data_IF_431563204117
#
_entry.id   IF_431563204117
#
_cell.length_a   1.000
_cell.length_b   1.000
_cell.length_c   1.000
_cell.angle_alpha   90.00
_cell.angle_beta   90.00
_cell.angle_gamma   90.00
#
_symmetry.space_group_name_H-M   'P 1'
#
loop_
_entity.id
_entity.type
_entity.pdbx_description
1 polymer ?
#
# COMPACT_ATOMS: atom_id res chain seq x y z
N UNK A 1 26.55 7.80 -49.81
CA UNK A 1 25.77 6.65 -48.54
C UNK A 1 26.32 7.40 -47.64
N UNK A 2 25.68 7.78 -46.94
CA UNK A 2 26.20 8.79 -45.21
C UNK A 2 25.56 8.08 -44.48
N UNK A 3 26.25 7.35 -43.56
CA UNK A 3 25.69 6.52 -42.48
C UNK A 3 25.24 7.35 -40.99
N UNK A 4 24.31 7.75 -40.56
CA UNK A 4 23.70 8.61 -39.88
C UNK A 4 23.58 8.04 -38.62
N UNK A 5 25.09 7.73 -38.01
CA UNK A 5 25.00 7.25 -36.84
C UNK A 5 24.91 8.29 -35.61
N UNK A 6 23.70 8.26 -35.04
CA UNK A 6 23.52 9.16 -34.15
C UNK A 6 22.06 9.35 -33.42
N UNK A 7 21.37 8.20 -33.36
CA UNK A 7 20.30 8.10 -32.22
C UNK A 7 20.40 7.83 -31.01
N UNK A 8 21.45 8.20 -30.31
CA UNK A 8 21.62 8.00 -28.84
C UNK A 8 20.57 9.06 -28.48
N UNK A 9 19.64 7.88 -27.84
CA UNK A 9 18.67 8.29 -26.89
C UNK A 9 18.78 9.27 -26.33
N UNK A 10 18.20 10.58 -26.45
CA UNK A 10 18.09 11.57 -25.43
C UNK A 10 17.14 11.17 -23.89
N UNK A 11 17.24 10.51 -23.60
CA UNK A 11 16.60 9.65 -22.14
C UNK A 11 16.58 11.13 -21.40
N UNK A 12 15.96 12.58 -21.72
CA UNK A 12 15.95 13.74 -21.47
C UNK A 12 15.16 12.70 -19.74
N UNK A 13 15.17 13.68 -18.79
CA UNK A 13 14.38 13.43 -17.67
C UNK A 13 12.96 14.07 -17.85
N UNK A 14 11.80 13.05 -17.42
CA UNK A 14 10.35 13.44 -17.79
C UNK A 14 10.22 14.28 -16.96
N UNK A 15 9.24 15.23 -17.56
CA UNK A 15 8.79 16.38 -16.72
C UNK A 15 8.08 16.34 -15.52
N UNK A 16 8.19 16.86 -14.57
CA UNK A 16 7.96 16.65 -13.14
C UNK A 16 6.13 16.61 -13.52
N UNK A 17 5.91 15.19 -12.00
CA UNK A 17 4.34 14.78 -12.07
C UNK A 17 3.56 16.25 -11.70
N UNK A 18 2.40 16.38 -12.08
CA UNK A 18 1.57 17.59 -11.90
C UNK A 18 1.19 17.89 -10.48
N UNK A 19 1.45 19.38 -9.97
CA UNK A 19 1.33 19.62 -9.19
C UNK A 19 -0.18 20.17 -9.00
N UNK A 20 -0.62 20.02 -8.26
CA UNK A 20 -1.91 19.97 -7.19
C UNK A 20 -2.02 21.56 -7.17
N UNK A 21 -3.80 22.12 -7.21
CA UNK A 21 -4.06 23.36 -7.05
C UNK A 21 -3.35 24.21 -6.19
N UNK A 22 -3.18 25.45 -5.80
CA UNK A 22 -2.53 26.13 -4.51
C UNK A 22 -3.68 26.50 -3.98
N UNK A 23 -4.86 26.30 -4.04
CA UNK A 23 -6.13 26.19 -2.96
C UNK A 23 -6.02 25.25 -2.02
N UNK A 24 -5.09 23.95 -2.58
CA UNK A 24 -5.20 23.05 -1.87
C UNK A 24 -3.71 22.65 -0.87
N UNK A 25 -2.75 23.76 -1.12
CA UNK A 25 -1.87 23.62 0.08
C UNK A 25 -2.18 23.35 1.67
N UNK A 26 -2.86 24.06 2.03
CA UNK A 26 -2.73 23.42 3.27
C UNK A 26 -3.42 22.24 3.86
N UNK A 27 -3.94 21.26 2.83
CA UNK A 27 -4.82 19.79 2.81
C UNK A 27 -3.55 19.16 3.33
N UNK A 28 -2.78 19.56 1.82
CA UNK A 28 -1.61 18.45 1.25
C UNK A 28 -0.50 18.86 2.92
N UNK A 29 -0.15 19.88 2.95
CA UNK A 29 0.73 20.12 4.50
C UNK A 29 0.12 19.02 5.40
N UNK A 30 -1.20 19.52 5.67
CA UNK A 30 -1.78 18.96 7.29
C UNK A 30 -1.37 17.34 6.80
N UNK A 31 -2.23 16.63 5.49
CA UNK A 31 -1.93 14.99 5.20
C UNK A 31 -0.30 15.19 5.46
N UNK A 32 0.84 15.34 5.03
CA UNK A 32 1.77 15.24 4.83
C UNK A 32 2.78 15.05 6.08
N UNK A 33 2.31 16.06 7.54
CA UNK A 33 2.62 16.21 8.90
C UNK A 33 1.95 14.98 9.48
N UNK A 34 0.66 14.70 9.35
CA UNK A 34 -0.01 13.63 10.38
C UNK A 34 0.76 12.18 9.71
N UNK A 35 0.66 11.99 8.50
CA UNK A 35 1.29 11.17 7.87
C UNK A 35 2.57 10.52 8.24
N UNK A 36 3.57 11.69 8.63
CA UNK A 36 4.86 11.72 8.29
C UNK A 36 5.06 11.32 10.55
N UNK A 37 4.55 12.12 10.73
CA UNK A 37 3.98 11.71 12.37
C UNK A 37 3.89 10.83 12.91
N UNK A 38 2.45 9.39 12.12
CA UNK A 38 2.54 8.76 12.43
C UNK A 38 3.45 7.69 12.01
N UNK A 39 3.97 7.84 10.70
CA UNK A 39 5.04 6.66 9.92
C UNK A 39 6.71 6.71 11.04
N UNK A 40 7.03 8.13 11.53
CA UNK A 40 7.89 8.27 12.38
C UNK A 40 7.60 8.17 13.95
N UNK A 41 6.37 7.62 14.47
CA UNK A 41 5.70 6.82 15.75
C UNK A 41 5.73 5.19 15.52
N UNK A 42 5.64 4.95 14.38
CA UNK A 42 6.32 3.43 13.75
C UNK A 42 7.70 2.80 13.92
N UNK A 43 8.16 3.82 13.60
CA UNK A 43 9.91 3.60 13.30
C UNK A 43 10.36 3.90 15.07
N UNK A 44 9.67 4.86 15.69
CA UNK A 44 10.35 4.72 16.87
C UNK A 44 10.20 3.14 17.84
N UNK A 45 9.04 2.54 17.68
CA UNK A 45 8.61 1.17 18.51
C UNK A 45 9.88 0.70 17.61
N UNK A 46 9.96 0.41 16.57
CA UNK A 46 10.97 -0.65 15.52
C UNK A 46 12.39 -0.24 16.56
N UNK A 47 12.94 1.23 16.32
CA UNK A 47 14.26 1.29 17.31
C UNK A 47 14.09 0.87 18.47
N UNK A 48 12.83 0.66 19.22
CA UNK A 48 13.07 0.15 20.37
C UNK A 48 12.70 -0.83 20.70
N UNK A 49 11.93 -1.71 19.63
CA UNK A 49 12.22 -2.93 19.86
C UNK A 49 13.79 -3.68 19.34
N UNK A 50 14.47 -3.04 18.25
CA UNK A 50 15.41 -3.61 18.33
C UNK A 50 16.25 -3.52 19.47
N UNK A 51 16.34 -2.15 20.79
CA UNK A 51 16.78 -1.71 21.43
C UNK A 51 16.53 -3.05 22.59
N UNK A 52 15.79 -3.23 22.47
CA UNK A 52 14.90 -3.95 23.69
C UNK A 52 15.55 -5.22 23.05
N UNK A 53 15.18 -5.88 21.91
CA UNK A 53 15.86 -7.42 21.98
C UNK A 53 17.35 -7.37 21.77
N UNK A 54 18.14 -6.55 22.06
CA UNK A 54 19.68 -6.55 22.32
C UNK A 54 20.08 -6.90 20.50
N UNK A 55 19.34 -6.51 19.63
CA UNK A 55 19.79 -7.01 18.11
C UNK A 55 20.56 -5.74 17.57
N UNK A 56 21.42 -6.10 16.83
CA UNK A 56 22.13 -4.95 15.79
C UNK A 56 20.94 -4.44 14.60
N UNK A 57 21.44 -3.42 14.01
CA UNK A 57 20.63 -2.98 12.97
C UNK A 57 21.17 -3.62 11.90
N UNK A 58 22.15 -4.55 12.07
CA UNK A 58 22.47 -5.77 10.57
C UNK A 58 21.39 -7.26 10.92
N UNK A 59 21.13 -6.99 11.78
CA UNK A 59 19.84 -8.00 12.11
C UNK A 59 18.05 -7.66 11.91
N UNK A 60 17.84 -6.52 11.99
CA UNK A 60 17.32 -5.76 11.62
C UNK A 60 16.81 -5.52 9.80
N UNK A 61 18.16 -5.08 9.11
CA UNK A 61 17.93 -5.23 7.88
C UNK A 61 18.12 -6.77 6.85
N UNK A 62 18.63 -7.28 7.58
CA UNK A 62 18.69 -8.81 7.36
C UNK A 62 17.22 -9.84 7.72
N UNK A 63 16.49 -9.14 8.86
CA UNK A 63 14.94 -9.76 8.89
C UNK A 63 14.08 -9.07 7.71
N UNK A 64 14.42 -7.81 7.35
CA UNK A 64 13.66 -7.15 6.12
C UNK A 64 13.48 -7.76 5.05
N UNK A 65 14.37 -8.52 4.60
CA UNK A 65 14.04 -9.85 3.32
C UNK A 65 14.12 -11.01 3.80
N UNK A 66 15.01 -11.86 4.88
CA UNK A 66 15.31 -12.77 5.61
C UNK A 66 13.98 -13.26 6.50
N UNK A 67 12.83 -13.59 6.51
CA UNK A 67 12.23 -13.84 7.74
C UNK A 67 12.08 -14.96 8.87
N UNK A 68 14.20 -15.44 8.48
CA UNK A 68 14.44 -16.95 9.26
C UNK A 68 15.70 -16.14 10.14
N UNK A 69 16.14 -14.45 9.96
CA UNK A 69 17.46 -14.03 10.58
C UNK A 69 17.01 -13.96 11.91
N UNK A 70 16.23 -13.70 12.29
CA UNK A 70 16.01 -13.53 14.09
C UNK A 70 14.76 -13.07 14.61
N UNK A 71 14.31 -14.05 15.55
CA UNK A 71 13.04 -13.79 16.25
C UNK A 71 13.02 -12.57 17.13
N UNK A 72 13.81 -11.72 17.41
CA UNK A 72 13.90 -10.49 17.73
C UNK A 72 12.83 -9.68 18.10
N UNK A 73 12.11 -9.51 19.16
CA UNK A 73 10.40 -9.15 19.58
C UNK A 73 10.22 -8.33 18.48
N UNK A 74 9.58 -8.55 17.07
CA UNK A 74 9.10 -7.74 16.13
C UNK A 74 7.93 -7.14 16.73
N UNK A 75 7.60 -6.04 17.46
CA UNK A 75 6.72 -5.14 17.51
C UNK A 75 5.86 -4.83 16.98
N UNK A 76 6.49 -4.84 15.73
CA UNK A 76 6.07 -3.98 14.30
C UNK A 76 6.67 -5.20 13.37
N UNK A 77 5.16 -5.68 12.64
CA UNK A 77 5.33 -6.85 11.59
C UNK A 77 5.81 -6.23 10.05
N UNK A 78 6.13 -7.12 9.32
CA UNK A 78 6.80 -6.57 7.93
C UNK A 78 5.56 -5.37 7.40
N UNK A 79 4.25 -6.02 7.36
CA UNK A 79 3.37 -5.12 7.35
C UNK A 79 3.36 -3.58 7.47
N UNK A 80 3.68 -3.92 8.95
CA UNK A 80 3.89 -2.29 9.70
C UNK A 80 4.58 -1.05 8.99
N UNK A 81 6.03 -2.10 8.68
CA UNK A 81 7.39 -1.26 8.39
C UNK A 81 6.72 -0.87 7.01
N UNK A 82 6.55 -1.53 5.91
CA UNK A 82 5.89 -1.93 4.43
C UNK A 82 4.84 -0.87 4.54
N UNK A 83 4.26 -0.14 5.48
CA UNK A 83 3.27 0.80 5.53
C UNK A 83 4.12 2.18 5.89
N UNK A 84 4.65 2.15 7.53
CA UNK A 84 5.10 3.08 7.62
C UNK A 84 6.07 4.09 6.73
N UNK A 85 7.38 2.96 5.59
CA UNK A 85 7.64 3.39 4.45
C UNK A 85 6.55 4.38 3.34
N UNK A 86 5.40 3.12 2.88
CA UNK A 86 4.51 4.21 2.02
C UNK A 86 3.76 5.30 2.73
N UNK A 87 3.63 5.46 4.24
CA UNK A 87 3.31 7.03 5.02
C UNK A 87 4.47 7.55 4.83
N UNK A 88 5.79 7.55 4.81
CA UNK A 88 6.70 8.38 4.31
C UNK A 88 6.37 9.11 3.32
N UNK A 89 6.36 7.84 2.26
CA UNK A 89 6.81 8.46 0.69
C UNK A 89 5.40 9.31 0.15
N UNK A 90 4.20 8.87 0.69
CA UNK A 90 2.73 9.46 0.26
C UNK A 90 3.10 11.10 1.16
N UNK A 91 3.57 11.08 2.30
CA UNK A 91 4.19 12.35 3.14
C UNK A 91 4.42 13.35 2.08
N UNK A 92 5.83 12.63 1.57
CA UNK A 92 6.70 13.47 0.60
C UNK A 92 6.06 13.82 -0.67
N UNK A 93 5.46 13.10 -1.06
CA UNK A 93 4.41 13.20 -2.09
C UNK A 93 3.82 14.60 -2.11
N UNK A 94 2.99 14.58 -0.54
CA UNK A 94 2.01 15.45 -0.29
C UNK A 94 2.67 16.86 -0.08
N UNK A 95 4.06 16.59 0.66
CA UNK A 95 4.81 17.85 0.85
C UNK A 95 4.81 18.55 -0.52
N UNK A 96 5.51 17.73 -1.22
CA UNK A 96 6.18 18.09 -2.54
C UNK A 96 4.36 18.68 -3.94
N UNK A 97 3.42 18.48 -3.27
CA UNK A 97 2.39 18.91 -3.82
C UNK A 97 1.85 18.42 -5.27
N UNK A 98 2.16 16.85 -5.10
CA UNK A 98 1.80 16.04 -6.18
C UNK A 98 0.46 15.51 -6.16
N UNK A 99 -0.25 15.64 -7.35
CA UNK A 99 -1.68 14.78 -7.64
C UNK A 99 -1.59 13.40 -6.87
N UNK A 100 -0.82 12.54 -7.07
CA UNK A 100 -0.96 11.12 -6.64
C UNK A 100 -0.60 11.28 -5.15
N UNK A 101 -0.65 11.96 -4.33
CA UNK A 101 -0.30 11.98 -3.30
C UNK A 101 -1.77 11.74 -2.63
N UNK A 102 -3.30 12.64 -3.25
CA UNK A 102 -4.02 12.68 -2.60
C UNK A 102 -4.51 11.05 -2.86
N UNK A 103 -4.77 10.59 -3.48
CA UNK A 103 -5.05 8.95 -3.74
C UNK A 103 -4.40 7.90 -3.20
N UNK A 104 -3.18 8.04 -2.85
CA UNK A 104 -1.99 7.41 -1.71
C UNK A 104 -2.64 8.06 -0.50
N UNK A 105 -2.66 9.18 -0.15
CA UNK A 105 -3.35 9.26 1.26
C UNK A 105 -4.74 8.82 1.50
N UNK A 106 -5.45 8.95 1.03
CA UNK A 106 -6.66 8.46 0.83
C UNK A 106 -6.84 7.23 1.28
N UNK A 107 -5.95 6.09 0.00
CA UNK A 107 -5.84 5.15 0.86
C UNK A 107 -5.41 4.30 2.08
N UNK A 108 -4.29 5.58 2.72
CA UNK A 108 -3.46 5.69 3.85
C UNK A 108 -4.52 5.81 4.77
N UNK A 109 -5.41 6.84 4.72
CA UNK A 109 -6.61 7.08 5.86
C UNK A 109 -7.83 6.02 5.91
N UNK A 110 -8.06 5.63 4.70
CA UNK A 110 -8.97 4.35 5.15
C UNK A 110 -8.16 3.19 5.72
N UNK A 111 -6.91 2.90 5.18
CA UNK A 111 -6.31 1.61 5.62
C UNK A 111 -5.86 1.70 7.77
N UNK A 112 -5.61 3.18 7.68
CA UNK A 112 -5.44 3.56 9.14
C UNK A 112 -6.73 3.42 9.61
N UNK A 113 -7.78 3.92 9.15
CA UNK A 113 -9.68 4.11 10.32
C UNK A 113 -9.56 2.57 10.18
N UNK A 114 -9.49 1.53 9.47
CA UNK A 114 -10.06 0.36 9.45
C UNK A 114 -9.00 -0.89 10.64
N UNK A 115 -7.87 -0.20 10.61
CA UNK A 115 -6.85 -1.13 11.82
C UNK A 115 -7.48 -0.26 13.35
N UNK A 116 -7.98 1.47 12.90
CA UNK A 116 -8.54 1.92 14.43
C UNK A 116 -9.80 1.39 14.56
N UNK A 117 -10.76 0.69 13.68
CA UNK A 117 -11.83 0.46 13.82
C UNK A 117 -11.94 -1.23 14.39
N UNK A 118 -10.87 -1.85 13.71
CA UNK A 118 -10.48 -3.24 14.56
C UNK A 118 -10.28 -3.28 15.98
N UNK A 119 -9.15 -2.21 16.24
CA UNK A 119 -8.89 -1.75 17.59
C UNK A 119 -10.04 -1.88 18.80
N UNK A 120 -10.75 -0.91 18.12
CA UNK A 120 -11.87 -0.30 18.83
C UNK A 120 -12.98 -1.66 19.28
N UNK A 121 -12.69 -2.73 18.20
CA UNK A 121 -13.62 -3.69 18.33
C UNK A 121 -12.80 -4.46 19.85
N UNK A 122 -12.08 -4.88 19.27
CA UNK A 122 -11.09 -5.22 20.87
C UNK A 122 -10.98 -4.72 22.07
N UNK A 123 -11.40 -3.75 21.92
CA UNK A 123 -10.82 -2.42 23.07
C UNK A 123 -12.33 -2.84 24.36
N UNK A 124 -13.38 -3.71 23.28
CA UNK A 124 -14.69 -3.92 24.06
C UNK A 124 -14.37 -5.57 24.84
N UNK A 125 -13.38 -6.16 25.16
CA UNK A 125 -13.04 -6.91 25.02
C UNK A 125 -12.40 -6.52 26.83
N UNK A 126 -13.23 -7.33 27.98
CA UNK A 126 -12.01 -6.70 29.56
C UNK A 126 -11.00 -7.20 29.01
N UNK A 127 -10.93 -8.38 28.74
CA UNK A 127 -9.04 -8.80 29.32
C UNK A 127 -8.32 -8.03 28.45
N UNK A 128 -8.76 -7.98 27.01
CA UNK A 128 -8.34 -6.99 26.20
C UNK A 128 -7.80 -5.73 26.99
N UNK A 129 -8.37 -4.48 27.22
CA UNK A 129 -8.66 -3.56 28.12
C UNK A 129 -7.43 -3.35 29.47
N UNK A 130 -8.02 -4.88 29.65
CA UNK A 130 -6.85 -5.04 31.21
C UNK A 130 -5.09 -4.88 31.09
N UNK A 131 -4.70 -5.94 29.55
CA UNK A 131 -3.49 -5.47 29.45
C UNK A 131 -3.08 -4.51 29.42
N UNK A 132 -3.52 -3.43 28.56
CA UNK A 132 -3.52 -2.30 28.63
C UNK A 132 -3.04 -1.31 29.61
N UNK A 133 -3.41 -1.63 31.02
CA UNK A 133 -3.25 -1.61 32.24
C UNK A 133 -1.88 -1.92 32.63
N UNK A 134 -2.11 -3.25 32.14
CA UNK A 134 -0.96 -4.07 33.21
C UNK A 134 0.54 -4.00 33.01
N UNK A 135 0.82 -3.80 31.09
CA UNK A 135 1.82 -4.10 30.56
C UNK A 135 2.33 -2.27 30.44
N UNK A 136 3.52 -2.70 30.78
CA UNK A 136 4.44 -1.48 31.18
C UNK A 136 4.47 -0.23 29.77
N UNK A 137 4.36 -1.11 28.56
CA UNK A 137 4.14 -0.27 27.08
C UNK A 137 2.92 0.01 26.85
N UNK A 138 1.27 -0.79 27.84
CA UNK A 138 0.46 -0.77 27.12
C UNK A 138 -0.25 0.91 27.10
N UNK A 139 0.19 1.86 28.19
CA UNK A 139 -0.07 3.63 27.67
C UNK A 139 0.44 3.90 26.43
N UNK A 140 1.26 3.45 26.15
CA UNK A 140 2.37 4.41 24.34
C UNK A 140 1.75 3.79 23.60
N UNK A 141 1.67 2.50 23.67
CA UNK A 141 0.62 1.47 22.37
C UNK A 141 -0.31 2.16 22.25
N UNK A 142 -1.80 2.49 23.37
CA UNK A 142 -3.05 2.91 23.23
C UNK A 142 -2.53 4.39 22.40
N UNK A 143 -1.80 5.49 23.19
CA UNK A 143 -1.37 6.39 22.33
C UNK A 143 -1.20 6.23 21.24
N UNK A 144 -0.59 5.38 20.49
CA UNK A 144 -0.04 5.20 19.13
C UNK A 144 -1.68 4.58 18.44
N UNK A 145 -2.17 3.85 19.17
CA UNK A 145 -3.46 3.42 18.50
C UNK A 145 -4.70 4.81 18.08
N UNK A 146 -4.78 5.45 19.23
CA UNK A 146 -5.37 6.88 19.31
C UNK A 146 -4.78 7.85 18.25
N UNK A 147 -3.30 7.86 17.95
CA UNK A 147 -2.64 8.93 16.57
C UNK A 147 -3.27 8.69 15.80
N UNK A 148 -3.43 6.99 15.16
CA UNK A 148 -3.37 6.19 13.45
C UNK A 148 -4.90 6.75 13.72
N UNK A 149 -5.60 6.82 14.84
CA UNK A 149 -6.90 7.46 13.99
C UNK A 149 -7.50 8.81 14.77
N UNK A 150 -6.75 9.33 14.69
CA UNK A 150 -6.58 10.85 14.59
C UNK A 150 -6.02 11.40 13.26
N UNK A 151 -4.89 10.57 12.54
CA UNK A 151 -4.57 10.73 11.19
C UNK A 151 -5.22 10.35 10.85
N UNK A 152 -6.23 9.21 10.38
CA UNK A 152 -6.86 8.72 9.78
C UNK A 152 -8.44 9.60 9.19
N UNK A 153 -8.62 10.24 10.46
CA UNK A 153 -9.85 10.92 10.45
C UNK A 153 -9.04 12.41 9.80
N UNK A 154 -8.51 13.00 10.05
CA UNK A 154 -7.65 14.30 9.70
C UNK A 154 -7.14 14.18 8.14
N UNK A 155 -6.99 13.14 7.58
CA UNK A 155 -6.68 12.79 6.52
C UNK A 155 -7.68 12.91 5.57
N UNK A 156 -8.60 11.78 5.94
CA UNK A 156 -9.94 12.13 5.21
C UNK A 156 -10.96 12.92 5.61
N UNK A 157 -10.64 13.79 5.88
CA UNK A 157 -11.44 15.02 6.35
C UNK A 157 -11.18 15.86 5.70
N UNK A 158 -9.95 15.88 5.08
CA UNK A 158 -8.69 17.04 4.71
C UNK A 158 -8.85 16.72 2.99
N UNK A 159 -8.90 15.12 2.57
CA UNK A 159 -8.20 15.14 1.48
C UNK A 159 -9.74 14.38 0.62
N UNK A 160 -10.51 14.43 0.92
CA UNK A 160 -11.73 13.95 0.53
C UNK A 160 -12.82 15.36 -0.20
N UNK A 161 -12.84 16.49 0.78
CA UNK A 161 -13.17 17.49 -0.02
C UNK A 161 -12.77 18.09 -1.12
N UNK A 162 -11.23 18.09 -1.03
CA UNK A 162 -9.93 18.48 -2.31
C UNK A 162 -10.78 17.44 -3.79
N UNK A 163 -11.57 16.93 -3.93
CA UNK A 163 -12.27 16.16 -4.84
C UNK A 163 -13.25 16.58 -5.54
N UNK A 164 -13.83 17.88 -4.35
CA UNK A 164 -15.36 18.05 -4.89
C UNK A 164 -15.09 19.57 -5.39
N UNK A 165 -14.21 20.35 -5.11
CA UNK A 165 -14.24 21.41 -5.28
C UNK A 165 -14.01 22.20 -7.00
N UNK A 166 -13.36 21.14 -7.81
CA UNK A 166 -12.99 20.96 -9.31
C UNK A 166 -14.32 21.12 -10.08
N UNK A 167 -15.21 20.15 -9.46
CA UNK A 167 -16.66 20.33 -9.85
C UNK A 167 -17.57 21.47 -10.09
N UNK A 168 -17.79 22.59 -8.75
CA UNK A 168 -18.26 23.44 -7.97
C UNK A 168 -17.49 24.67 -9.31
N UNK A 169 -16.77 24.66 -9.42
CA UNK A 169 -16.09 26.14 -10.12
C UNK A 169 -16.81 25.86 -11.99
N UNK A 170 -17.37 24.77 -11.78
CA UNK A 170 -18.31 24.63 -13.27
C UNK A 170 -19.53 24.77 -13.59
N UNK A 171 -19.93 25.59 -11.99
CA UNK A 171 -21.60 25.41 -12.23
C UNK A 171 -21.77 27.05 -12.88
N UNK A 172 -20.48 28.43 -13.21
CA UNK A 172 -20.59 29.30 -13.37
C UNK A 172 -20.05 29.35 -15.13
N UNK A 173 -20.06 28.29 -15.70
CA UNK A 173 -19.35 28.03 -17.18
C UNK A 173 -19.52 27.39 -17.84
N UNK A 174 -20.53 27.16 -19.09
CA UNK A 174 -20.61 25.81 -20.18
C UNK A 174 -19.76 25.02 -20.01
N UNK A 175 -20.43 23.60 -20.28
CA UNK A 175 -19.69 22.49 -19.86
C UNK A 175 -18.37 22.69 -20.76
N UNK A 176 -17.39 23.06 -20.16
CA UNK A 176 -15.78 22.88 -21.36
C UNK A 176 -16.21 20.84 -20.89
N UNK A 177 -15.51 20.65 -22.18
CA UNK A 177 -15.30 18.97 -22.70
C UNK A 177 -14.49 18.37 -21.64
N UNK A 178 -15.31 17.03 -20.73
CA UNK A 178 -14.22 16.83 -19.95
C UNK A 178 -13.05 16.34 -20.79
N UNK A 179 -11.53 16.85 -19.70
CA UNK A 179 -10.44 16.16 -20.78
C UNK A 179 -10.56 14.78 -20.68
N UNK A 180 -10.91 14.08 -21.65
CA UNK A 180 -11.15 12.97 -22.81
C UNK A 180 -9.31 12.02 -21.72
N UNK A 181 -9.42 11.40 -20.58
CA UNK A 181 -7.62 11.14 -20.52
C UNK A 181 -7.54 10.09 -21.97
N UNK A 182 -6.38 10.18 -22.31
CA UNK A 182 -5.65 10.03 -23.34
C UNK A 182 -6.27 8.39 -23.89
N UNK A 183 -6.34 8.21 -24.90
CA UNK A 183 -7.18 6.43 -24.78
C UNK A 183 -5.91 5.60 -24.12
N UNK A 184 -4.81 5.75 -23.90
CA UNK A 184 -3.10 5.14 -23.22
C UNK A 184 -3.27 4.91 -21.95
N UNK A 185 -4.20 6.20 -21.16
CA UNK A 185 -4.11 6.32 -19.75
C UNK A 185 -4.91 5.45 -19.32
N UNK A 186 -6.10 5.56 -19.87
CA UNK A 186 -7.18 4.25 -20.04
C UNK A 186 -7.39 3.02 -19.91
N UNK A 187 -6.39 2.25 -21.35
CA UNK A 187 -5.52 1.11 -21.05
C UNK A 187 -4.66 0.63 -20.07
N UNK A 188 -3.87 1.50 -19.82
CA UNK A 188 -3.22 0.99 -19.01
C UNK A 188 -3.52 0.93 -17.16
N UNK A 189 -5.05 1.71 -16.94
CA UNK A 189 -5.34 1.82 -15.57
C UNK A 189 -6.17 0.78 -16.16
N UNK A 190 -7.14 0.36 -17.14
CA UNK A 190 -7.46 -1.29 -17.10
C UNK A 190 -6.84 -2.24 -16.85
N UNK A 191 -5.29 -2.20 -17.30
CA UNK A 191 -4.22 -3.69 -17.39
C UNK A 191 -4.13 -3.63 -16.09
N UNK A 192 -3.69 -2.69 -15.31
CA UNK A 192 -3.74 -2.60 -13.89
C UNK A 192 -4.53 -3.23 -12.84
N UNK A 193 -6.04 -2.78 -13.50
CA UNK A 193 -7.34 -2.74 -12.53
C UNK A 193 -7.38 -4.45 -12.76
N UNK A 194 -7.25 -5.02 -13.94
CA UNK A 194 -7.18 -6.55 -14.43
C UNK A 194 -6.02 -7.11 -13.77
N UNK A 195 -4.95 -6.77 -13.32
CA UNK A 195 -3.74 -7.59 -13.01
C UNK A 195 -4.05 -7.79 -11.40
N UNK A 196 -5.06 -6.54 -10.91
CA UNK A 196 -5.44 -6.51 -9.28
C UNK A 196 -6.43 -7.18 -8.86
N UNK A 197 -7.29 -7.51 -10.04
CA UNK A 197 -8.58 -8.13 -9.89
C UNK A 197 -8.25 -9.48 -9.70
N UNK A 198 -7.17 -10.63 -10.99
CA UNK A 198 -6.85 -11.71 -10.86
C UNK A 198 -5.81 -12.08 -9.74
N UNK A 199 -5.34 -11.00 -8.94
CA UNK A 199 -4.39 -11.32 -8.62
C UNK A 199 -5.64 -11.39 -6.62
N UNK A 200 -6.03 -10.83 -6.75
CA UNK A 200 -7.55 -10.48 -5.26
C UNK A 200 -8.14 -12.13 -5.33
N UNK A 201 -8.63 -12.40 -7.19
CA UNK A 201 -9.14 -13.49 -6.45
C UNK A 201 -8.50 -14.74 -6.82
N UNK A 202 -7.31 -14.85 -6.85
CA UNK A 202 -6.35 -16.35 -6.69
C UNK A 202 -6.04 -16.01 -5.03
N UNK A 203 -5.64 -14.91 -4.25
CA UNK A 203 -5.51 -14.83 -3.22
C UNK A 203 -7.34 -15.43 -2.05
N UNK A 204 -7.81 -14.62 -2.76
CA UNK A 204 -9.65 -15.40 -2.25
C UNK A 204 -9.66 -16.63 -2.26
N UNK A 205 -9.39 -17.05 -3.45
CA UNK A 205 -9.55 -19.02 -3.60
C UNK A 205 -8.67 -19.36 -2.98
N UNK A 206 -7.07 -18.89 -2.84
CA UNK A 206 -6.51 -19.45 -1.27
C UNK A 206 -7.14 -19.56 0.18
N UNK A 207 -7.87 -17.95 0.19
CA UNK A 207 -8.11 -17.99 1.75
C UNK A 207 -9.29 -18.70 2.01
N UNK A 208 -10.14 -19.23 1.14
CA UNK A 208 -11.38 -19.70 0.80
C UNK A 208 -11.07 -21.18 1.09
N UNK A 209 -10.16 -22.00 0.42
CA UNK A 209 -9.30 -23.41 0.21
C UNK A 209 -8.93 -23.23 1.79
N UNK A 210 -8.07 -22.76 2.16
CA UNK A 210 -7.55 -22.48 3.47
C UNK A 210 -8.74 -22.42 5.03
N UNK A 211 -9.69 -21.88 4.49
CA UNK A 211 -10.80 -21.78 5.18
C UNK A 211 -11.74 -23.07 5.49
N UNK A 212 -11.52 -23.47 4.21
CA UNK A 212 -12.49 -25.13 4.26
C UNK A 212 -11.97 -25.99 4.36
N UNK A 213 -10.21 -26.04 4.49
CA UNK A 213 -9.52 -27.25 5.19
C UNK A 213 -9.94 -28.06 6.46
N UNK A 214 -10.10 -29.11 6.76
CA UNK A 214 -10.48 -29.49 7.79
C UNK A 214 -9.81 -28.88 9.22
N UNK A 215 -10.48 -28.98 10.01
CA UNK A 215 -9.06 -28.35 11.44
C UNK A 215 -9.50 -26.95 11.31
N UNK A 216 -9.90 -26.18 10.49
CA UNK A 216 -9.49 -24.75 10.58
C UNK A 216 -10.85 -24.51 11.07
N UNK A 217 -10.59 -23.66 12.29
CA UNK A 217 -11.76 -22.58 12.96
C UNK A 217 -11.98 -21.17 11.77
N UNK A 218 -12.48 -21.13 11.08
CA UNK A 218 -13.37 -19.88 10.24
C UNK A 218 -13.70 -19.12 11.38
N UNK A 219 -14.33 -19.19 12.11
CA UNK A 219 -15.04 -18.09 13.45
C UNK A 219 -14.10 -17.33 13.83
N UNK A 220 -13.28 -18.54 14.14
CA UNK A 220 -12.19 -17.59 14.93
C UNK A 220 -10.92 -17.26 13.86
N UNK A 221 -10.96 -17.75 12.45
CA UNK A 221 -10.25 -16.85 11.96
C UNK A 221 -11.19 -15.42 11.12
N UNK A 222 -12.44 -15.04 10.90
CA UNK A 222 -13.11 -13.98 10.95
C UNK A 222 -12.92 -13.13 11.80
N UNK A 223 -13.08 -13.77 13.27
CA UNK A 223 -13.16 -13.01 14.09
C UNK A 223 -11.53 -12.35 14.78
N UNK A 224 -10.21 -12.84 14.24
CA UNK A 224 -8.91 -12.40 14.24
C UNK A 224 -8.91 -11.21 13.10
N UNK A 225 -9.71 -11.05 11.76
CA UNK A 225 -9.57 -10.34 11.47
C UNK A 225 -10.30 -8.89 11.65
N UNK A 226 -11.74 -8.81 12.43
CA UNK A 226 -12.11 -7.99 13.09
C UNK A 226 -11.72 -7.50 14.38
N UNK A 227 -11.54 -8.52 14.94
CA UNK A 227 -10.95 -8.16 16.55
C UNK A 227 -9.93 -7.90 16.87
N UNK A 228 -9.46 -6.89 17.33
CA UNK A 228 -8.10 -6.97 18.04
C UNK A 228 -7.43 -7.51 18.89
N UNK A 229 -8.75 -7.98 20.09
CA UNK A 229 -8.47 -8.70 21.11
C UNK A 229 -7.91 -10.26 20.96
N UNK A 230 -7.88 -10.82 19.94
CA UNK A 230 -7.66 -12.43 19.13
C UNK A 230 -6.54 -13.00 19.84
N UNK A 231 -5.25 -11.72 19.48
CA UNK A 231 -3.83 -12.13 19.53
C UNK A 231 -3.75 -12.18 20.95
N UNK A 232 -4.48 -11.82 21.52
CA UNK A 232 -4.02 -12.11 23.37
C UNK A 232 -3.18 -11.30 23.62
N UNK A 233 -2.55 -10.36 23.06
CA UNK A 233 -0.93 -9.78 23.66
C UNK A 233 -1.09 -8.23 23.02
N UNK A 234 -0.45 -7.49 23.46
CA UNK A 234 -0.29 -6.06 23.00
C UNK A 234 0.87 -5.96 21.61
N UNK A 235 0.44 -6.32 20.78
CA UNK A 235 1.65 -6.29 19.20
C UNK A 235 0.51 -5.23 18.83
N UNK A 236 1.55 -4.19 18.29
CA UNK A 236 1.10 -3.33 17.21
C UNK A 236 1.27 -4.20 15.93
N UNK A 237 1.61 -5.02 15.40
CA UNK A 237 1.38 -5.79 14.12
C UNK A 237 0.21 -6.19 14.27
N UNK A 238 -0.82 -5.71 13.09
CA UNK A 238 -1.86 -6.90 12.57
C UNK A 238 -1.61 -8.15 12.42
N UNK A 239 -2.75 -8.48 13.12
CA UNK A 239 -2.79 -10.10 12.72
C UNK A 239 -2.78 -10.54 11.35
N UNK A 240 -2.69 -11.97 10.92
CA UNK A 240 -2.29 -12.30 10.02
C UNK A 240 -4.08 -12.28 9.16
N UNK A 241 -5.05 -13.00 9.29
CA UNK A 241 -6.02 -12.63 8.58
C UNK A 241 -6.75 -11.42 8.62
N UNK A 242 -6.59 -10.07 9.17
CA UNK A 242 -6.61 -8.87 8.49
C UNK A 242 -6.22 -8.46 7.15
N UNK A 243 -4.93 -8.53 7.53
CA UNK A 243 -3.80 -8.25 6.18
C UNK A 243 -4.20 -9.21 4.92
N UNK A 244 -3.84 -10.54 5.20
CA UNK A 244 -4.89 -11.21 3.91
C UNK A 244 -6.32 -10.86 3.69
N UNK A 245 -7.19 -10.94 4.71
CA UNK A 245 -8.43 -10.09 3.66
C UNK A 245 -7.92 -8.94 3.25
N UNK A 246 -7.37 -7.69 4.06
CA UNK A 246 -7.54 -6.52 4.01
C UNK A 246 -6.63 -6.31 2.51
N UNK A 247 -5.50 -7.10 1.89
CA UNK A 247 -5.03 -7.53 0.67
C UNK A 247 -5.88 -8.00 -0.37
N UNK A 248 -7.09 -8.80 -0.06
CA UNK A 248 -7.99 -9.01 -0.65
C UNK A 248 -8.76 -8.21 -1.46
N UNK A 249 -9.37 -7.60 -0.17
CA UNK A 249 -10.42 -6.51 -0.29
C UNK A 249 -9.77 -5.32 -1.20
N UNK A 250 -8.14 -4.83 -0.94
CA UNK A 250 -7.55 -4.07 -1.55
C UNK A 250 -7.42 -4.05 -3.25
N UNK A 251 -6.96 -5.31 -3.21
CA UNK A 251 -6.69 -6.19 -4.81
C UNK A 251 -8.24 -5.65 -5.69
N UNK A 252 -9.40 -6.51 -5.13
CA UNK A 252 -10.63 -6.06 -5.47
C UNK A 252 -11.15 -4.68 -5.78
N UNK A 253 -11.26 -4.14 -4.53
CA UNK A 253 -11.76 -2.46 -4.57
C UNK A 253 -10.19 -1.12 -5.90
N UNK A 254 -9.33 -1.98 -5.46
CA UNK A 254 -8.88 -0.90 -6.73
C UNK A 254 -8.42 -1.56 -7.66
N UNK A 255 -8.78 -2.36 -8.11
CA UNK A 255 -8.64 -3.51 -9.30
C UNK A 255 -10.22 -3.07 -9.93
N UNK A 256 -11.31 -3.06 -9.14
CA UNK A 256 -13.03 -2.57 -9.81
C UNK A 256 -12.36 -1.48 -9.95
N UNK A 257 -12.54 -0.59 -8.88
CA UNK A 257 -11.93 1.39 -9.56
C UNK A 257 -11.24 1.38 -10.26
N UNK A 258 -10.17 1.07 -10.54
CA UNK A 258 -8.82 0.88 -11.90
C UNK A 258 -9.56 0.55 -13.36
N UNK A 259 -10.51 -0.73 -13.09
CA UNK A 259 -11.32 -0.69 -14.86
C UNK A 259 -11.85 0.45 -14.90
N UNK A 260 -13.23 0.79 -13.87
CA UNK A 260 -14.21 1.96 -14.02
C UNK A 260 -13.33 2.98 -14.75
N UNK A 261 -11.86 3.40 -14.76
CA UNK A 261 -11.51 4.48 -14.92
C UNK A 261 -12.20 5.61 -14.01
N UNK A 262 -12.51 5.50 -13.05
CA UNK A 262 -13.36 6.76 -12.60
C UNK A 262 -12.34 7.55 -11.20
N UNK A 263 -11.36 8.38 -11.58
CA UNK A 263 -10.43 8.99 -10.93
C UNK A 263 -9.10 8.59 -10.81
N UNK A 264 -7.93 9.42 -10.55
CA UNK A 264 -6.74 9.65 -10.43
C UNK A 264 -6.07 8.68 -9.32
N UNK A 265 -6.56 7.20 -9.33
CA UNK A 265 -6.18 6.19 -8.82
C UNK A 265 -4.59 5.75 -8.70
N UNK A 266 -4.19 6.65 -9.20
CA UNK A 266 -2.39 6.27 -9.23
C UNK A 266 -1.60 6.02 -8.23
N UNK A 267 -1.76 6.78 -7.21
CA UNK A 267 -0.72 7.43 -5.93
C UNK A 267 -1.45 5.85 -5.10
N UNK A 268 -2.60 5.63 -5.05
CA UNK A 268 -3.03 4.25 -4.44
C UNK A 268 -2.72 3.31 -5.11
N UNK A 269 -2.75 2.77 -6.14
CA UNK A 269 -2.65 1.91 -6.85
C UNK A 269 -0.96 1.50 -6.77
N UNK A 270 -0.10 2.60 -6.67
CA UNK A 270 1.02 2.53 -6.47
C UNK A 270 2.04 1.96 -5.03
N UNK A 271 1.42 2.92 -4.30
CA UNK A 271 1.76 2.73 -2.50
C UNK A 271 1.01 1.32 -2.28
N UNK A 272 -0.43 0.86 -3.14
CA UNK A 272 -0.75 -0.79 -2.59
C UNK A 272 0.55 -1.95 -3.33
N UNK A 273 0.56 -1.61 -4.50
CA UNK A 273 1.35 -2.60 -5.20
C UNK A 273 3.20 -2.71 -4.53
N UNK A 274 3.41 -1.36 -4.45
CA UNK A 274 4.90 -1.61 -3.14
C UNK A 274 4.68 -1.97 -2.26
N UNK A 275 4.06 -2.43 -1.81
CA UNK A 275 3.71 -3.37 -0.36
C UNK A 275 3.39 -4.16 -0.82
N UNK A 276 3.00 -4.50 -1.42
CA UNK A 276 2.78 -6.06 -2.15
C UNK A 276 3.69 -7.02 -2.49
N UNK A 277 4.17 -6.13 -3.23
CA UNK A 277 5.39 -6.27 -4.13
C UNK A 277 6.52 -6.89 -2.97
N UNK A 278 6.97 -5.94 -2.01
CA UNK A 278 8.02 -5.77 -0.65
C UNK A 278 7.28 -7.23 -0.08
N UNK A 279 6.25 -7.51 0.50
CA UNK A 279 5.52 -8.67 1.10
C UNK A 279 5.88 -10.06 -0.04
N UNK A 280 5.64 -9.74 -1.20
CA UNK A 280 5.77 -11.08 -2.24
C UNK A 280 7.37 -11.49 -2.40
N UNK A 281 8.21 -10.29 -2.38
CA UNK A 281 9.36 -10.52 -2.21
C UNK A 281 10.42 -11.20 -1.15
N UNK A 282 9.56 -10.92 0.07
CA UNK A 282 9.91 -11.31 1.52
C UNK A 282 9.02 -12.70 1.22
N UNK A 283 8.55 -13.15 0.96
CA UNK A 283 7.90 -14.65 0.84
C UNK A 283 8.61 -15.77 -0.21
N UNK A 284 8.93 -15.23 -1.54
CA UNK A 284 10.07 -15.79 -2.73
C UNK A 284 11.25 -15.89 -1.59
N UNK A 285 11.87 -14.92 -1.38
CA UNK A 285 13.24 -14.82 -0.30
C UNK A 285 13.29 -16.51 0.88
N UNK A 286 11.88 -16.02 1.19
CA UNK A 286 11.54 -17.27 2.36
C UNK A 286 11.52 -18.32 1.64
N UNK A 287 11.01 -18.90 0.84
CA UNK A 287 10.95 -20.01 -0.02
C UNK A 287 11.97 -20.50 -0.68
N UNK A 288 12.79 -19.53 -1.05
CA UNK A 288 14.27 -19.90 -1.45
C UNK A 288 15.19 -20.01 -0.17
N UNK A 289 14.83 -19.64 0.89
CA UNK A 289 15.83 -19.62 2.03
C UNK A 289 15.42 -21.46 2.48
N UNK A 290 14.21 -21.54 3.02
CA UNK A 290 14.27 -23.09 3.51
C UNK A 290 14.03 -23.88 2.08
N UNK A 291 14.72 -23.88 1.05
CA UNK A 291 14.49 -24.92 0.43
C UNK A 291 13.31 -25.30 0.04
N UNK A 292 12.20 -24.65 -0.09
CA UNK A 292 10.94 -25.00 0.00
C UNK A 292 10.73 -24.58 -1.74
N UNK A 293 11.03 -23.90 -2.59
CA UNK A 293 11.04 -23.93 -4.06
C UNK A 293 11.58 -25.61 -4.90
N UNK A 294 12.29 -26.43 -4.23
CA UNK A 294 12.88 -27.54 -4.54
C UNK A 294 11.60 -28.77 -4.55
N UNK A 295 11.18 -28.23 -2.60
CA UNK A 295 10.25 -29.48 -2.74
C UNK A 295 8.67 -28.51 -2.57
N UNK A 296 8.36 -27.88 -3.87
CA UNK A 296 7.54 -27.24 -4.40
C UNK A 296 6.19 -27.66 -5.69
N UNK A 297 7.97 -28.31 -6.40
CA UNK A 297 7.80 -29.46 -7.46
C UNK A 297 7.01 -30.51 -7.17
N UNK A 298 7.57 -31.17 -6.44
CA UNK A 298 6.76 -32.51 -6.09
C UNK A 298 5.59 -32.20 -5.50
N UNK A 299 4.69 -31.60 -5.26
CA UNK A 299 3.34 -31.17 -5.25
C UNK A 299 2.59 -30.29 -6.00
N UNK A 300 1.76 -30.57 -5.67
CA UNK A 300 0.37 -29.90 -7.23
C UNK A 300 0.26 -28.79 -6.46
N UNK A 301 0.12 -28.27 -4.91
CA UNK A 301 -0.01 -27.48 -3.80
C UNK A 301 0.98 -26.32 -4.21
N UNK A 302 2.35 -27.11 -4.06
CA UNK A 302 3.52 -25.81 -4.45
C UNK A 302 3.83 -25.25 -5.36
N UNK A 303 3.37 -26.38 -6.46
CA UNK A 303 3.38 -25.76 -7.74
C UNK A 303 2.69 -24.69 -8.25
N UNK A 304 1.66 -24.38 -7.47
CA UNK A 304 0.39 -23.40 -7.35
C UNK A 304 0.97 -22.47 -7.16
N UNK A 305 1.32 -22.47 -5.50
CA UNK A 305 2.13 -21.75 -4.71
C UNK A 305 2.96 -20.62 -5.62
N UNK A 306 4.05 -21.47 -6.06
CA UNK A 306 4.95 -20.97 -6.32
C UNK A 306 4.74 -20.28 -8.18
N UNK A 307 3.68 -20.57 -8.63
CA UNK A 307 2.99 -19.86 -9.58
C UNK A 307 2.36 -18.77 -8.88
N UNK A 308 1.18 -18.68 -7.93
CA UNK A 308 0.27 -17.95 -7.23
C UNK A 308 1.95 -16.44 -7.41
N UNK A 309 3.72 -16.71 -6.77
CA UNK A 309 4.02 -15.86 -6.13
C UNK A 309 4.48 -15.70 -7.26
N UNK A 310 5.35 -16.27 -8.64
CA UNK A 310 5.84 -15.35 -9.57
C UNK A 310 4.63 -14.60 -10.26
N UNK A 311 3.60 -14.58 -10.56
CA UNK A 311 2.49 -14.08 -10.79
C UNK A 311 2.18 -12.68 -9.87
N UNK A 312 2.36 -12.49 -8.83
CA UNK A 312 2.35 -11.82 -7.90
C UNK A 312 3.23 -10.33 -8.29
N UNK A 313 4.76 -11.26 -8.60
CA UNK A 313 5.79 -10.94 -8.52
C UNK A 313 5.70 -10.02 -10.05
N UNK A 314 5.52 -10.21 -10.93
CA UNK A 314 5.03 -10.23 -12.47
C UNK A 314 4.25 -8.89 -12.68
N UNK A 315 3.34 -8.89 -11.64
CA UNK A 315 1.87 -7.87 -11.90
C UNK A 315 2.05 -6.99 -10.80
N UNK A 316 2.65 -6.97 -9.77
CA UNK A 316 3.02 -5.40 -8.63
C UNK A 316 4.04 -4.96 -9.06
N UNK A 317 5.00 -5.67 -10.51
CA UNK A 317 5.79 -5.05 -10.56
C UNK A 317 5.81 -4.55 -12.16
N UNK A 318 4.94 -4.52 -12.51
CA UNK A 318 3.73 -4.05 -14.16
C UNK A 318 3.00 -2.87 -13.72
N UNK A 319 2.36 -3.51 -12.38
CA UNK A 319 1.75 -2.20 -12.12
C UNK A 319 2.72 -0.81 -11.83
N UNK A 320 3.71 -1.01 -10.84
CA UNK A 320 4.82 -0.01 -10.18
C UNK A 320 5.34 0.74 -11.54
N UNK A 321 5.66 -0.37 -12.45
CA UNK A 321 6.78 0.48 -13.76
C UNK A 321 5.42 1.02 -15.00
N UNK A 322 4.41 0.69 -14.97
CA UNK A 322 3.28 1.41 -15.92
C UNK A 322 3.02 2.26 -15.21
N UNK A 323 2.88 2.78 -13.82
CA UNK A 323 2.35 3.45 -12.95
C UNK A 323 3.29 4.52 -13.24
N UNK A 324 4.85 4.43 -13.02
CA UNK A 324 5.90 5.34 -13.15
C UNK A 324 6.02 5.46 -14.31
N UNK A 325 5.90 4.81 -15.83
CA UNK A 325 6.61 4.99 -16.47
C UNK A 325 5.33 5.98 -17.39
N UNK A 326 4.91 5.92 -16.71
CA UNK A 326 3.25 7.08 -17.58
C UNK A 326 3.97 8.78 -18.06
N UNK A 327 5.22 9.35 -17.29
CA UNK A 327 5.42 10.62 -17.69
C UNK A 327 6.60 10.27 -18.73
N UNK A 328 6.78 9.48 -19.23
CA UNK A 328 8.04 9.40 -20.34
C UNK A 328 7.69 9.96 -21.54
N UNK A 329 6.17 9.55 -22.28
CA UNK A 329 5.78 9.42 -23.17
C UNK A 329 5.23 10.33 -24.13
N UNK A 330 4.91 11.50 -23.78
CA UNK A 330 4.13 12.74 -24.10
C UNK A 330 4.36 13.89 -24.64
N UNK A 331 5.89 14.01 -24.81
CA UNK A 331 6.00 15.62 -25.25
C UNK A 331 6.73 15.21 -27.26
N UNK A 332 6.98 14.37 -27.40
CA UNK A 332 8.05 14.31 -28.89
C UNK A 332 6.60 14.19 -30.38
N UNK A 333 5.91 14.81 -30.02
CA UNK A 333 4.39 15.10 -31.52
C UNK A 333 4.18 16.60 -31.26
N UNK A 334 4.92 17.28 -32.19
CA UNK A 334 4.39 18.52 -32.05
C UNK A 334 5.38 19.95 -32.58
N UNK A 335 6.77 19.31 -33.07
CA UNK A 335 7.66 20.66 -33.59
C UNK A 335 7.77 19.97 -35.04
N UNK A 336 6.95 20.62 -35.96
CA UNK A 336 7.81 20.41 -37.51
C UNK A 336 6.58 20.14 -38.73
N UNK A 337 6.16 21.02 -38.65
CA UNK A 337 5.54 21.68 -40.22
C UNK A 337 4.89 22.76 -39.61
N UNK A 338 5.50 24.01 -40.23
CA UNK A 338 5.08 25.53 -40.63
C UNK A 338 6.68 26.25 -40.72
N UNK A 339 7.08 25.89 -41.73
CA UNK A 339 7.83 27.16 -42.04
C UNK A 339 7.62 26.80 -43.58
N UNK A 340 7.25 27.24 -44.66
CA UNK A 340 7.09 27.77 -45.80
C UNK A 340 7.71 29.20 -45.91
#
# INVERSE_FOLDING_TARGET
>A
MVMRDGDALDARPGGAPPRAAPEHHGAYHTTAFFLTLYASALTAWTVYGIVQGDGSLWDFVEGLFNPGASPASQLVGPYEWAFAAAFFATAGLAAAHRRPARSAALFSGFFLLAVSLREAVGLCDAAYRYQYATDPLGGWALATRVLGLVVAVAVLTTMLPAAEHRRRRTDATPPAPRPVLPARDRCLSRICGVLFLVMGLIRLAWTVRDLTTPGMDTARYLRGAVDGSVLGTLNLAASAEFTTLGSVLGFLLLGGLAIRARRDLRGALLVFASIELYLTVRTAVWLTVTDFFNQSFETQEGALSAATTAYGLAAMTSVVVLVMGVGRGGEAVGSGEDEA
#
